data_IF_775361054435
#
_entry.id   IF_775361054435
#
_cell.length_a   1.000
_cell.length_b   1.000
_cell.length_c   1.000
_cell.angle_alpha   90.00
_cell.angle_beta   90.00
_cell.angle_gamma   90.00
#
_symmetry.space_group_name_H-M   'P 1'
#
loop_
_entity.id
_entity.type
_entity.pdbx_description
1 polymer ?
#
# COMPACT_ATOMS: atom_id res chain seq x y z
N UNK A 1 3.66 72.11 32.48
CA UNK A 1 2.14 71.60 33.29
C UNK A 1 2.11 70.32 32.19
N UNK A 2 2.11 69.31 33.66
CA UNK A 2 1.81 68.18 33.70
C UNK A 2 0.46 67.38 32.83
N UNK A 3 0.59 66.07 31.37
CA UNK A 3 -0.06 65.59 30.99
C UNK A 3 -0.50 64.21 31.96
N UNK A 4 -1.55 63.87 32.57
CA UNK A 4 -1.68 62.65 33.69
C UNK A 4 -1.82 61.61 31.91
N UNK A 5 -1.21 60.80 31.73
CA UNK A 5 -1.48 58.87 31.18
C UNK A 5 -1.99 58.34 32.09
N UNK A 6 -3.35 57.74 32.13
CA UNK A 6 -3.52 56.66 33.22
C UNK A 6 -2.28 55.51 32.31
N UNK A 7 -1.71 54.60 33.71
CA UNK A 7 -1.11 53.61 33.86
C UNK A 7 -2.26 52.64 32.95
N UNK A 8 -2.31 51.58 31.68
CA UNK A 8 -2.80 50.99 31.67
C UNK A 8 -2.11 49.18 32.46
N UNK A 9 -2.48 49.08 33.08
CA UNK A 9 -2.54 47.49 33.38
C UNK A 9 -2.34 46.64 32.58
N UNK A 10 -1.34 45.61 32.14
CA UNK A 10 -1.34 44.76 31.60
C UNK A 10 -1.66 43.39 31.61
N UNK A 11 -2.76 43.39 33.07
CA UNK A 11 -3.43 42.04 33.35
C UNK A 11 -4.85 41.71 32.63
N UNK A 12 -5.41 42.57 31.62
CA UNK A 12 -6.31 42.71 30.67
C UNK A 12 -6.32 42.11 28.96
N UNK A 13 -5.19 41.70 29.41
CA UNK A 13 -5.34 40.57 27.49
C UNK A 13 -5.90 39.42 28.14
N UNK A 14 -7.46 39.52 28.12
CA UNK A 14 -8.01 38.00 28.00
C UNK A 14 -7.29 37.22 27.42
N UNK A 15 -7.30 35.70 28.10
CA UNK A 15 -6.23 34.29 27.35
C UNK A 15 -7.30 34.00 26.27
N UNK A 16 -6.70 34.18 25.03
CA UNK A 16 -7.86 33.34 23.66
C UNK A 16 -8.32 31.96 24.47
N UNK A 17 -9.67 32.30 24.78
CA UNK A 17 -10.40 30.93 24.90
C UNK A 17 -10.36 29.56 24.08
N UNK A 18 -9.82 28.92 24.97
CA UNK A 18 -9.50 27.60 24.50
C UNK A 18 -10.97 27.10 23.34
N UNK A 19 -11.14 26.83 22.39
CA UNK A 19 -12.51 26.28 21.69
C UNK A 19 -13.19 25.73 22.48
N UNK A 20 -13.72 25.36 23.02
CA UNK A 20 -14.92 24.75 23.17
C UNK A 20 -14.79 23.21 22.56
N UNK A 21 -14.42 22.44 23.20
CA UNK A 21 -15.03 20.75 22.71
C UNK A 21 -16.27 20.77 21.94
N UNK A 22 -16.65 21.22 21.23
CA UNK A 22 -18.24 20.75 20.65
C UNK A 22 -18.20 19.34 20.55
N UNK A 23 -18.83 18.86 21.34
CA UNK A 23 -19.25 17.31 21.80
C UNK A 23 -19.43 16.98 20.16
N UNK A 24 -18.88 16.10 19.46
CA UNK A 24 -19.17 15.56 17.91
C UNK A 24 -20.49 15.38 17.72
N UNK A 25 -21.32 15.89 16.55
CA UNK A 25 -22.32 15.29 16.50
C UNK A 25 -22.97 13.54 16.50
N UNK A 26 -23.94 13.53 16.85
CA UNK A 26 -24.42 12.38 17.07
C UNK A 26 -24.44 11.58 15.00
N UNK A 27 -23.75 10.56 15.00
CA UNK A 27 -23.80 10.08 13.69
C UNK A 27 -25.38 9.71 12.72
N UNK A 28 -25.53 9.41 11.86
CA UNK A 28 -26.70 8.64 11.22
C UNK A 28 -26.38 7.72 11.76
N UNK A 29 -27.81 7.16 12.25
CA UNK A 29 -28.33 5.93 12.81
C UNK A 29 -27.22 4.36 12.47
N UNK A 30 -27.61 4.83 10.16
CA UNK A 30 -26.96 3.76 9.86
C UNK A 30 -25.81 3.60 10.00
N UNK A 31 -25.08 4.57 10.16
CA UNK A 31 -23.04 4.55 10.42
C UNK A 31 -22.98 4.26 11.73
N UNK A 32 -24.10 4.22 13.40
CA UNK A 32 -23.96 3.59 13.82
C UNK A 32 -23.68 2.20 14.31
N UNK A 33 -24.83 1.77 13.58
CA UNK A 33 -25.10 0.43 13.50
C UNK A 33 -23.42 -0.50 13.13
N UNK A 34 -22.84 -0.02 12.19
CA UNK A 34 -21.45 -0.51 11.86
C UNK A 34 -20.46 -0.45 12.26
N UNK A 35 -20.18 0.88 13.70
CA UNK A 35 -18.94 1.43 14.35
C UNK A 35 -18.34 0.35 14.44
N UNK A 36 -18.66 -1.10 15.58
CA UNK A 36 -18.20 -1.84 15.86
C UNK A 36 -16.97 -3.06 14.78
N UNK A 37 -17.28 -2.44 13.52
CA UNK A 37 -16.30 -3.35 12.30
C UNK A 37 -15.32 -2.41 11.87
N UNK A 38 -15.26 -1.28 12.21
CA UNK A 38 -14.85 -0.30 11.58
C UNK A 38 -13.69 0.04 12.70
N UNK A 39 -12.37 0.42 12.55
CA UNK A 39 -11.43 1.15 13.29
C UNK A 39 -11.31 2.59 14.22
N UNK A 40 -10.88 2.93 14.98
CA UNK A 40 -11.93 3.72 15.80
C UNK A 40 -11.51 5.28 14.89
N UNK A 41 -9.93 4.98 14.17
CA UNK A 41 -9.86 6.38 13.75
C UNK A 41 -10.25 6.40 12.58
N UNK A 42 -10.88 5.47 11.91
CA UNK A 42 -11.58 5.96 10.96
C UNK A 42 -12.77 6.04 11.01
N UNK A 43 -13.50 5.37 12.07
CA UNK A 43 -14.68 6.16 12.89
C UNK A 43 -14.64 7.37 12.90
N UNK A 44 -13.60 8.05 13.68
CA UNK A 44 -13.47 9.31 14.28
C UNK A 44 -13.01 10.58 12.85
N UNK A 45 -12.45 9.93 12.08
CA UNK A 45 -12.64 10.88 10.41
C UNK A 45 -13.94 10.95 9.33
N UNK A 46 -14.66 9.94 10.06
CA UNK A 46 -15.77 10.04 9.06
C UNK A 46 -16.69 11.23 9.84
N UNK A 47 -16.81 10.98 11.10
CA UNK A 47 -17.32 12.02 11.83
C UNK A 47 -17.04 13.62 11.91
N UNK A 48 -16.27 13.37 11.90
CA UNK A 48 -15.32 14.94 11.76
C UNK A 48 -15.96 15.33 10.32
N UNK A 49 -15.67 14.36 9.12
CA UNK A 49 -15.42 15.39 8.11
C UNK A 49 -16.99 15.56 7.97
N UNK A 50 -18.41 14.54 8.26
CA UNK A 50 -19.63 14.88 8.17
C UNK A 50 -20.00 15.99 8.63
N UNK A 51 -19.48 16.10 10.08
CA UNK A 51 -19.63 17.51 11.14
C UNK A 51 -19.52 18.79 9.86
N UNK A 52 -18.43 18.74 9.18
CA UNK A 52 -17.98 19.83 8.36
C UNK A 52 -18.63 19.83 7.21
N UNK A 53 -18.74 19.06 6.42
CA UNK A 53 -20.22 18.91 5.48
C UNK A 53 -21.24 19.44 5.65
N UNK A 54 -21.64 19.01 6.48
CA UNK A 54 -23.24 19.43 7.16
C UNK A 54 -23.00 21.26 7.44
N UNK A 55 -22.11 21.33 8.18
CA UNK A 55 -21.66 23.24 8.73
C UNK A 55 -21.48 23.99 6.99
N UNK A 56 -20.86 23.03 6.20
CA UNK A 56 -20.37 23.55 4.81
C UNK A 56 -21.02 23.37 3.49
N UNK A 57 -22.23 22.59 3.25
CA UNK A 57 -22.92 22.50 2.28
C UNK A 57 -22.92 23.64 1.36
N UNK A 58 -23.31 24.64 2.23
CA UNK A 58 -24.04 25.94 1.33
C UNK A 58 -22.59 26.44 0.54
N UNK A 59 -21.50 26.28 1.25
CA UNK A 59 -20.00 26.87 0.47
C UNK A 59 -20.12 25.74 -1.20
N UNK A 60 -20.08 26.25 -2.16
CA UNK A 60 -20.16 26.01 -3.37
C UNK A 60 -18.64 24.89 -3.70
N UNK A 61 -17.64 25.85 -3.14
CA UNK A 61 -16.31 24.80 -3.53
C UNK A 61 -16.13 23.14 -3.08
N UNK A 62 -16.65 23.54 -1.36
CA UNK A 62 -16.98 22.65 -0.27
C UNK A 62 -17.84 21.35 -1.45
N UNK A 63 -18.94 21.62 -1.57
CA UNK A 63 -19.71 21.26 -1.84
C UNK A 63 -19.18 20.46 -3.71
N UNK A 64 -18.79 21.49 -4.23
CA UNK A 64 -18.34 20.75 -5.32
C UNK A 64 -16.98 19.75 -5.19
N UNK A 65 -16.25 19.87 -4.28
CA UNK A 65 -15.12 19.01 -3.56
C UNK A 65 -15.96 17.83 -3.30
N UNK A 66 -16.75 17.48 -2.29
CA UNK A 66 -17.40 16.55 -2.37
C UNK A 66 -17.72 15.69 -2.58
N UNK A 67 -18.77 16.10 -4.03
CA UNK A 67 -19.43 15.73 -4.71
C UNK A 67 -18.34 14.92 -5.70
N UNK A 68 -17.43 15.73 -6.12
CA UNK A 68 -16.42 15.14 -6.62
C UNK A 68 -16.08 14.31 -6.70
N UNK A 69 -15.16 14.33 -5.05
CA UNK A 69 -15.11 12.79 -4.11
C UNK A 69 -15.49 11.79 -4.19
N UNK A 70 -17.19 12.02 -3.82
CA UNK A 70 -18.76 11.28 -3.78
C UNK A 70 -18.66 10.46 -5.29
N UNK A 71 -18.35 11.25 -6.10
CA UNK A 71 -18.38 10.92 -7.28
C UNK A 71 -17.22 9.79 -8.04
N UNK A 72 -16.00 10.25 -7.27
CA UNK A 72 -14.90 9.30 -7.32
C UNK A 72 -14.94 8.30 -6.53
N UNK A 73 -15.54 7.93 -5.29
CA UNK A 73 -15.94 6.75 -5.05
C UNK A 73 -17.09 6.11 -5.39
N UNK A 74 -17.86 6.75 -6.06
CA UNK A 74 -18.99 5.64 -6.43
C UNK A 74 -18.97 5.58 -8.17
N UNK A 75 -18.06 5.94 -8.66
CA UNK A 75 -17.15 5.70 -10.34
C UNK A 75 -16.81 4.65 -9.86
N UNK A 76 -16.14 4.38 -8.27
CA UNK A 76 -15.07 2.82 -8.32
C UNK A 76 -16.53 1.66 -8.80
N UNK A 77 -16.38 1.06 -9.55
CA UNK A 77 -17.47 0.11 -9.50
C UNK A 77 -17.59 -0.33 -8.18
N UNK A 78 -18.95 -0.79 -7.94
CA UNK A 78 -19.54 -1.52 -6.69
C UNK A 78 -18.86 -2.91 -7.31
N UNK A 79 -17.84 -2.94 -6.55
CA UNK A 79 -17.03 -4.66 -6.29
C UNK A 79 -18.19 -5.43 -6.09
N UNK A 80 -19.39 -5.68 -6.44
CA UNK A 80 -19.93 -7.05 -6.60
C UNK A 80 -18.94 -8.00 -7.45
N UNK A 81 -19.07 -8.81 -6.51
CA UNK A 81 -18.18 -10.16 -6.41
C UNK A 81 -17.43 -11.02 -7.71
N UNK A 82 -17.45 -10.29 -8.52
CA UNK A 82 -16.91 -10.92 -9.47
C UNK A 82 -15.52 -10.67 -9.61
N UNK A 83 -14.28 -11.73 -9.10
CA UNK A 83 -13.14 -11.24 -8.05
C UNK A 83 -12.28 -10.89 -9.22
N UNK A 84 -11.88 -9.65 -9.42
CA UNK A 84 -10.71 -9.29 -10.84
C UNK A 84 -9.69 -10.40 -10.73
N UNK A 85 -9.22 -11.44 -10.89
CA UNK A 85 -8.55 -12.68 -10.91
C UNK A 85 -7.36 -12.18 -11.95
N UNK A 86 -6.24 -12.03 -11.48
CA UNK A 86 -4.60 -12.10 -12.03
C UNK A 86 -4.48 -13.84 -11.63
N UNK A 87 -4.09 -14.29 -13.24
CA UNK A 87 -3.26 -15.56 -13.19
C UNK A 87 -1.79 -15.30 -12.90
N UNK A 88 -1.46 -15.90 -12.01
CA UNK A 88 0.09 -15.72 -11.74
C UNK A 88 0.83 -17.31 -11.75
N UNK A 89 1.99 -17.16 -12.41
CA UNK A 89 2.99 -18.45 -12.17
C UNK A 89 4.16 -17.80 -11.43
N UNK A 90 4.50 -19.01 -10.58
CA UNK A 90 5.86 -18.45 -9.71
C UNK A 90 6.88 -19.82 -9.89
N UNK A 91 8.05 -19.08 -9.79
CA UNK A 91 9.20 -20.04 -9.89
C UNK A 91 10.53 -19.34 -8.87
N UNK A 92 11.09 -20.54 -8.40
CA UNK A 92 11.73 -19.94 -6.92
C UNK A 92 12.93 -21.40 -7.94
N UNK A 93 14.43 -19.66 -8.10
CA UNK A 93 15.60 -20.64 -8.15
C UNK A 93 16.47 -20.66 -6.70
N UNK A 94 16.97 -21.80 -6.51
CA UNK A 94 17.74 -21.83 -5.68
C UNK A 94 16.80 -22.39 -4.31
N UNK A 95 17.47 -22.33 -3.02
CA UNK A 95 16.65 -22.71 -1.67
C UNK A 95 16.39 -21.59 -0.82
N UNK A 96 15.19 -20.99 -0.92
CA UNK A 96 14.50 -19.62 -0.25
C UNK A 96 14.19 -20.07 1.47
N UNK A 97 13.96 -21.72 1.93
CA UNK A 97 13.31 -21.78 3.20
C UNK A 97 12.21 -21.23 3.47
N UNK A 98 10.92 -21.21 2.60
CA UNK A 98 9.63 -20.66 2.64
C UNK A 98 9.44 -19.58 2.70
N UNK A 99 10.02 -18.33 2.97
CA UNK A 99 10.50 -16.68 2.69
C UNK A 99 9.77 -16.22 1.38
N UNK A 100 10.01 -17.15 0.35
CA UNK A 100 9.03 -16.75 -0.98
C UNK A 100 7.41 -16.95 -0.66
N UNK A 101 7.01 -18.05 -0.39
CA UNK A 101 5.79 -18.48 0.14
C UNK A 101 5.04 -17.46 1.51
N UNK A 102 5.91 -17.12 1.78
CA UNK A 102 5.22 -16.17 2.68
C UNK A 102 5.03 -14.44 2.42
N UNK A 103 6.21 -14.42 1.56
CA UNK A 103 5.81 -13.06 0.70
C UNK A 103 4.67 -13.04 -0.59
N UNK A 104 4.54 -13.94 -0.83
CA UNK A 104 3.74 -14.30 -1.91
C UNK A 104 1.88 -14.29 -1.07
N UNK A 105 1.96 -15.04 0.21
CA UNK A 105 0.98 -14.58 1.15
C UNK A 105 0.55 -13.36 1.05
N UNK A 106 1.80 -12.66 1.70
CA UNK A 106 1.31 -11.30 1.92
C UNK A 106 1.02 -10.10 0.54
N UNK A 107 1.32 -10.66 -0.54
CA UNK A 107 0.80 -10.04 -1.96
C UNK A 107 -0.52 -10.54 -2.00
N UNK A 108 -0.88 -11.70 -1.57
CA UNK A 108 -2.39 -12.19 -1.85
C UNK A 108 -3.20 -11.72 -1.20
N UNK A 109 -2.69 -11.29 0.53
CA UNK A 109 -3.40 -10.36 1.59
C UNK A 109 -4.18 -8.79 0.67
N UNK A 110 -4.51 -8.81 -0.28
CA UNK A 110 -5.40 -7.45 -0.73
C UNK A 110 -6.23 -7.77 -1.34
N UNK A 111 -7.63 -7.68 -0.74
CA UNK A 111 -8.73 -7.83 -1.16
C UNK A 111 -9.06 -7.38 -1.63
N UNK A 112 -8.25 -6.34 -2.95
CA UNK A 112 -8.73 -6.10 -4.36
C UNK A 112 -8.60 -6.57 -5.30
N UNK A 113 -7.67 -7.84 -5.09
CA UNK A 113 -7.75 -9.01 -6.30
C UNK A 113 -7.40 -10.28 -5.93
N UNK A 114 -7.48 -10.89 -6.82
CA UNK A 114 -7.73 -12.37 -6.63
C UNK A 114 -6.47 -12.92 -7.15
N UNK A 115 -5.46 -13.36 -6.58
CA UNK A 115 -4.31 -14.26 -7.55
C UNK A 115 -4.55 -15.62 -7.47
N UNK A 116 -4.57 -15.64 -8.49
CA UNK A 116 -4.84 -17.53 -9.21
C UNK A 116 -3.51 -18.33 -9.66
N UNK A 117 -2.93 -18.78 -9.01
CA UNK A 117 -1.69 -19.90 -9.67
C UNK A 117 -2.27 -20.58 -10.55
N UNK A 118 -1.49 -20.58 -11.76
CA UNK A 118 -1.86 -21.39 -13.33
C UNK A 118 -0.20 -22.04 -13.43
N UNK A 119 -0.53 -22.45 -14.69
CA UNK A 119 0.72 -22.81 -15.30
C UNK A 119 1.32 -21.77 -16.28
N UNK A 120 2.56 -21.99 -16.88
CA UNK A 120 3.57 -21.23 -16.96
C UNK A 120 3.14 -20.42 -18.56
N UNK A 121 1.91 -21.22 -19.09
CA UNK A 121 1.70 -20.91 -20.29
C UNK A 121 -0.07 -20.53 -20.07
N UNK A 122 -0.50 -20.24 -19.36
CA UNK A 122 -1.75 -19.73 -18.93
C UNK A 122 -1.46 -18.06 -17.97
N UNK A 123 -0.75 -17.75 -17.54
CA UNK A 123 -0.43 -16.97 -16.46
C UNK A 123 -0.17 -15.80 -17.23
N UNK A 124 -1.05 -14.33 -16.54
CA UNK A 124 -0.13 -12.89 -17.17
C UNK A 124 1.18 -13.02 -16.89
N UNK A 125 1.12 -13.57 -15.99
CA UNK A 125 2.96 -12.73 -15.30
C UNK A 125 3.42 -13.78 -14.40
N UNK A 126 4.86 -13.50 -14.67
CA UNK A 126 5.75 -15.01 -13.72
C UNK A 126 6.42 -14.01 -12.64
N UNK A 127 6.16 -14.41 -11.01
CA UNK A 127 7.14 -13.84 -10.37
C UNK A 127 8.10 -15.01 -9.93
N UNK A 128 9.21 -14.40 -10.20
CA UNK A 128 10.37 -15.51 -10.23
C UNK A 128 11.01 -14.62 -9.13
N UNK A 129 11.26 -15.63 -7.69
CA UNK A 129 12.11 -15.71 -6.81
C UNK A 129 13.14 -16.16 -6.94
N UNK A 130 14.28 -14.89 -6.94
CA UNK A 130 15.85 -15.48 -7.40
C UNK A 130 16.48 -15.48 -5.78
N UNK A 131 17.05 -17.00 -5.18
CA UNK A 131 17.86 -16.57 -3.97
C UNK A 131 19.08 -16.38 -4.70
N UNK A 132 20.18 -15.10 -4.03
CA UNK A 132 20.89 -14.45 -4.06
C UNK A 132 22.04 -15.66 -3.29
N UNK A 133 22.69 -15.81 -3.94
CA UNK A 133 23.93 -17.14 -3.11
C UNK A 133 24.91 -16.58 -2.98
N UNK A 134 25.56 -15.79 -4.04
CA UNK A 134 27.02 -15.23 -4.40
C UNK A 134 27.04 -13.53 -4.63
N UNK A 135 26.27 -13.83 -6.03
CA UNK A 135 26.50 -12.46 -6.56
C UNK A 135 24.99 -12.12 -7.81
N UNK A 136 24.41 -11.01 -7.56
CA UNK A 136 23.06 -10.83 -8.53
C UNK A 136 23.22 -11.17 -9.28
N UNK A 137 24.08 -10.64 -10.35
CA UNK A 137 24.56 -10.56 -11.67
C UNK A 137 24.16 -12.18 -12.44
N UNK A 138 25.18 -13.28 -12.19
CA UNK A 138 24.83 -14.63 -12.13
C UNK A 138 23.78 -15.31 -11.88
N UNK A 139 23.49 -15.19 -10.77
CA UNK A 139 22.52 -16.08 -10.09
C UNK A 139 20.98 -15.55 -10.80
N UNK A 140 20.57 -14.15 -11.17
CA UNK A 140 19.63 -13.64 -12.20
C UNK A 140 19.92 -14.21 -13.76
N UNK A 141 21.28 -14.19 -13.86
CA UNK A 141 21.19 -15.00 -15.42
C UNK A 141 21.02 -16.35 -15.38
N UNK A 142 21.49 -17.31 -14.11
CA UNK A 142 20.90 -18.61 -14.30
C UNK A 142 19.06 -18.75 -14.30
N UNK A 143 18.73 -17.75 -13.01
CA UNK A 143 17.35 -18.08 -13.21
C UNK A 143 16.69 -17.15 -13.73
N UNK A 144 16.94 -16.65 -14.85
CA UNK A 144 16.22 -16.27 -16.17
C UNK A 144 16.40 -17.08 -17.38
N UNK A 145 17.64 -17.52 -17.64
CA UNK A 145 18.01 -18.85 -18.49
C UNK A 145 16.75 -20.15 -18.43
N UNK A 146 16.49 -20.39 -17.29
CA UNK A 146 15.26 -21.48 -17.22
C UNK A 146 13.96 -20.47 -17.36
N UNK A 147 13.68 -19.79 -18.31
CA UNK A 147 12.28 -18.60 -18.49
C UNK A 147 11.85 -18.72 -19.59
N UNK A 148 10.77 -19.81 -20.10
CA UNK A 148 10.95 -19.72 -21.69
C UNK A 148 9.97 -18.51 -21.97
N UNK A 149 10.30 -18.03 -23.56
CA UNK A 149 9.05 -17.08 -23.91
C UNK A 149 9.18 -15.94 -23.53
N UNK A 150 8.39 -15.30 -23.89
CA UNK A 150 8.16 -13.63 -23.51
C UNK A 150 7.26 -12.70 -22.45
N UNK A 151 6.72 -13.55 -21.62
CA UNK A 151 5.76 -13.46 -20.39
C UNK A 151 6.43 -12.54 -19.75
N UNK A 152 5.53 -11.49 -19.17
CA UNK A 152 6.26 -10.53 -18.49
C UNK A 152 6.76 -11.05 -16.85
N UNK A 153 8.19 -10.66 -16.72
CA UNK A 153 8.60 -11.33 -15.12
C UNK A 153 8.88 -10.30 -14.19
N UNK A 154 8.15 -10.45 -12.76
CA UNK A 154 8.33 -9.43 -12.19
C UNK A 154 9.77 -10.32 -10.76
N UNK A 155 11.10 -9.78 -11.21
CA UNK A 155 11.91 -10.30 -10.65
C UNK A 155 12.21 -9.80 -8.80
N UNK A 156 11.99 -11.15 -7.86
CA UNK A 156 11.99 -10.72 -6.83
C UNK A 156 13.51 -11.32 -5.91
N UNK A 157 14.66 -10.47 -5.95
CA UNK A 157 15.91 -11.13 -5.45
C UNK A 157 15.82 -10.97 -3.94
N UNK A 158 16.01 -12.62 -3.46
CA UNK A 158 15.77 -13.20 -2.01
C UNK A 158 17.22 -12.67 -1.45
N UNK A 159 17.58 -12.30 -0.69
CA UNK A 159 18.83 -12.11 -0.33
C UNK A 159 19.03 -12.52 1.30
N UNK A 160 19.86 -13.51 1.44
CA UNK A 160 19.93 -14.37 2.67
C UNK A 160 20.42 -13.36 3.73
N UNK A 161 20.07 -12.25 4.60
CA UNK A 161 20.38 -11.60 5.62
C UNK A 161 19.67 -11.60 6.38
N UNK A 162 20.53 -11.03 7.91
CA UNK A 162 19.94 -11.11 9.78
C UNK A 162 19.37 -9.39 9.43
N UNK A 163 19.59 -8.86 8.18
CA UNK A 163 19.11 -7.43 8.45
C UNK A 163 19.41 -6.79 7.15
N UNK A 164 18.18 -6.12 6.75
CA UNK A 164 17.93 -5.33 4.97
C UNK A 164 19.44 -4.39 5.71
N UNK A 165 19.52 -4.01 4.13
CA UNK A 165 20.52 -3.13 3.75
C UNK A 165 20.86 -2.52 2.65
N UNK A 166 20.76 -1.77 2.63
CA UNK A 166 20.75 -0.57 0.97
C UNK A 166 21.11 -0.88 -0.09
N UNK A 167 20.41 -1.22 -0.98
CA UNK A 167 20.57 -2.10 -2.23
C UNK A 167 19.65 -1.70 -3.39
N UNK A 168 20.74 -0.82 -4.01
CA UNK A 168 20.13 -0.13 -5.22
C UNK A 168 19.27 -1.09 -6.26
N UNK A 169 18.68 -0.79 -6.65
CA UNK A 169 18.08 -1.86 -7.42
C UNK A 169 18.20 -1.80 -9.11
N UNK A 170 19.41 -2.90 -9.30
CA UNK A 170 19.74 -2.60 -10.47
C UNK A 170 18.66 -2.66 -11.72
N UNK A 171 18.42 -1.82 -12.69
CA UNK A 171 17.28 -1.88 -13.89
C UNK A 171 18.04 -2.69 -14.70
N UNK A 172 17.45 -4.46 -14.28
CA UNK A 172 17.23 -5.36 -14.86
C UNK A 172 16.02 -5.52 -16.21
N UNK A 173 15.90 -4.41 -16.51
CA UNK A 173 14.79 -4.50 -17.62
C UNK A 173 15.72 -4.08 -18.98
N UNK A 174 16.97 -3.46 -18.76
CA UNK A 174 18.07 -2.79 -19.60
C UNK A 174 18.04 -4.39 -20.14
N UNK A 175 18.43 -5.48 -19.04
CA UNK A 175 19.63 -6.34 -19.65
C UNK A 175 18.43 -8.03 -19.89
N UNK A 176 17.21 -7.56 -19.48
CA UNK A 176 16.24 -8.83 -19.67
C UNK A 176 15.09 -7.55 -20.24
N UNK A 177 14.72 -7.61 -21.45
CA UNK A 177 13.18 -7.00 -21.00
C UNK A 177 11.98 -7.35 -20.72
N UNK A 178 11.94 -8.25 -20.83
CA UNK A 178 10.74 -9.14 -20.04
C UNK A 178 10.84 -8.96 -18.77
N UNK A 179 11.71 -8.50 -17.79
CA UNK A 179 11.44 -7.85 -16.46
C UNK A 179 11.05 -6.52 -16.38
N UNK A 180 9.90 -6.97 -16.02
CA UNK A 180 8.72 -5.65 -15.96
C UNK A 180 8.55 -4.89 -14.32
N UNK A 181 9.03 -5.52 -13.17
CA UNK A 181 9.62 -4.88 -12.05
C UNK A 181 10.69 -5.66 -11.41
N UNK A 182 11.88 -4.88 -10.64
CA UNK A 182 12.80 -5.99 -9.78
C UNK A 182 12.78 -5.10 -8.57
N UNK A 183 12.89 -5.82 -7.69
CA UNK A 183 12.62 -5.39 -5.67
C UNK A 183 13.49 -6.56 -4.76
N UNK A 184 14.02 -6.29 -4.33
CA UNK A 184 14.82 -6.79 -3.09
C UNK A 184 13.89 -7.00 -1.75
N UNK A 185 14.23 -8.25 -1.34
CA UNK A 185 13.42 -8.88 -0.15
C UNK A 185 14.57 -9.68 0.58
N UNK A 186 14.44 -9.52 1.87
CA UNK A 186 15.65 -10.02 2.40
C UNK A 186 14.67 -10.95 3.68
N UNK A 187 15.28 -12.25 3.76
CA UNK A 187 15.30 -13.47 4.78
C UNK A 187 16.23 -14.04 5.55
N UNK A 188 16.11 -14.73 6.66
CA UNK A 188 16.76 -15.40 7.40
C UNK A 188 16.38 -16.58 8.00
N UNK A 189 16.43 -17.67 7.60
CA UNK A 189 15.96 -19.48 8.27
C UNK A 189 15.97 -19.28 9.60
N UNK A 190 16.83 -18.91 10.74
CA UNK A 190 16.89 -19.10 11.88
C UNK A 190 16.49 -18.35 12.71
N UNK A 191 16.43 -16.62 12.44
CA UNK A 191 16.30 -15.54 13.64
C UNK A 191 14.78 -15.50 12.89
N UNK A 192 14.10 -15.68 11.86
CA UNK A 192 12.24 -14.47 11.52
C UNK A 192 11.91 -15.37 10.67
N UNK A 193 12.69 -15.85 9.06
CA UNK A 193 12.03 -15.98 8.39
C UNK A 193 12.36 -15.40 6.98
N UNK A 194 11.38 -14.68 6.88
CA UNK A 194 10.82 -13.30 6.08
C UNK A 194 10.70 -12.36 6.82
N UNK A 195 11.99 -11.22 6.80
CA UNK A 195 12.08 -10.21 7.96
C UNK A 195 11.19 -9.31 7.61
N UNK A 196 10.69 -8.84 8.96
CA UNK A 196 9.76 -7.57 9.28
C UNK A 196 10.26 -6.07 8.95
N UNK A 197 10.77 -5.99 8.03
CA UNK A 197 11.56 -4.43 7.43
C UNK A 197 10.38 -3.63 6.50
N UNK A 198 10.96 -2.60 6.37
CA UNK A 198 10.67 -1.42 5.04
C UNK A 198 10.64 -1.62 4.01
N UNK A 199 11.81 -2.40 3.45
CA UNK A 199 12.24 -2.94 2.66
C UNK A 199 11.17 -4.30 2.07
N UNK A 200 11.03 -5.10 2.91
CA UNK A 200 10.22 -6.05 2.21
C UNK A 200 8.75 -5.90 2.50
N UNK A 201 8.33 -4.38 3.20
CA UNK A 201 7.10 -3.86 3.12
C UNK A 201 6.66 -3.23 1.80
N UNK A 202 8.02 -2.24 1.41
CA UNK A 202 7.73 -1.63 0.12
C UNK A 202 7.95 -2.43 -1.29
N UNK A 203 8.84 -3.74 -0.81
CA UNK A 203 8.57 -4.84 -2.30
C UNK A 203 7.19 -5.29 -2.36
N UNK A 204 6.41 -5.40 -1.30
CA UNK A 204 4.88 -6.20 -1.29
C UNK A 204 3.89 -5.48 -1.97
N UNK A 205 4.30 -3.90 -1.35
CA UNK A 205 3.33 -3.36 -2.07
C UNK A 205 3.79 -2.69 -3.62
N UNK A 206 5.27 -2.40 -4.07
CA UNK A 206 4.97 -2.53 -5.50
C UNK A 206 4.70 -3.86 -6.17
N UNK A 207 5.10 -5.11 -5.86
CA UNK A 207 4.30 -5.97 -6.24
C UNK A 207 2.91 -6.23 -6.46
N UNK A 208 2.54 -5.41 -5.20
CA UNK A 208 0.81 -5.55 -5.71
C UNK A 208 0.26 -4.08 -6.23
N UNK A 209 0.86 -3.36 -6.15
CA UNK A 209 0.78 -2.30 -7.51
C UNK A 209 0.75 -2.59 -8.96
N UNK A 210 2.30 -3.25 -9.34
CA UNK A 210 2.51 -3.76 -10.35
C UNK A 210 1.55 -4.83 -11.39
N UNK A 211 0.90 -5.69 -9.99
CA UNK A 211 -0.42 -6.76 -10.39
C UNK A 211 -1.77 -6.31 -10.97
N UNK A 212 -1.83 -5.08 -9.68
CA UNK A 212 -2.73 -4.00 -10.42
C UNK A 212 -3.39 -3.98 -11.94
N UNK A 213 -1.83 -3.85 -12.82
CA UNK A 213 -1.52 -3.45 -14.01
C UNK A 213 -2.91 -4.89 -15.18
N UNK A 214 -2.33 -5.59 -14.32
CA UNK A 214 -3.16 -7.25 -15.44
C UNK A 214 -4.29 -7.77 -15.02
N UNK A 215 -5.21 -6.29 -13.97
CA UNK A 215 -6.85 -6.64 -14.08
C UNK A 215 -6.97 -6.55 -15.32
N UNK A 216 -7.76 -7.38 -16.03
CA UNK A 216 -8.28 -7.13 -16.67
C UNK A 216 -8.84 -6.28 -17.50
N UNK A 217 -9.32 -5.38 -18.84
CA UNK A 217 -10.28 -4.30 -18.95
C UNK A 217 -11.42 -5.09 -19.79
#
# INVERSE_FOLDING_TARGET
MADNYPSMDPSSQGRPERPVSKQLPPLPPELEKQKKDVPEELYNAVGVSLKHYQDYNKDHNIKKFFDTFKSFIDSKPDVSNAGITVRIHTVTTGNTYGPDKALLAQVKDSGRITLEETDMSRCHVIILFCQISSRPGSDVQYAMSDLPGDKPVILVLMHHSRKAYYTDTENWSDTYPKVVLGVNVFYHETVKGLLSCKENKLAVQKIKKKLQKYISH
#
